data_IF_147401476045
#
_entry.id   IF_147401476045
#
_cell.length_a   1.000
_cell.length_b   1.000
_cell.length_c   1.000
_cell.angle_alpha   90.00
_cell.angle_beta   90.00
_cell.angle_gamma   90.00
#
_symmetry.space_group_name_H-M   'P 1'
#
loop_
_entity.id
_entity.type
_entity.pdbx_description
1 polymer ?
#
# COMPACT_ATOMS: atom_id res chain seq x y z
N UNK A 1 -43.04 44.88 -31.65
CA UNK A 1 -41.31 45.50 -30.98
C UNK A 1 -41.39 45.97 -30.34
N UNK A 2 -41.00 45.85 -28.79
CA UNK A 2 -39.91 45.28 -28.89
C UNK A 2 -39.37 44.19 -27.74
N UNK A 3 -38.39 43.28 -27.69
CA UNK A 3 -37.89 42.33 -26.95
C UNK A 3 -37.08 43.40 -25.75
N UNK A 4 -37.18 43.67 -24.27
CA UNK A 4 -36.24 43.58 -23.46
C UNK A 4 -35.41 42.19 -22.72
N UNK A 5 -34.26 42.12 -23.34
CA UNK A 5 -33.22 41.53 -22.36
C UNK A 5 -32.90 42.18 -21.07
N UNK A 6 -32.77 40.98 -20.49
CA UNK A 6 -31.48 40.96 -18.57
C UNK A 6 -31.76 39.64 -18.11
N UNK A 7 -31.31 38.52 -18.73
CA UNK A 7 -30.09 37.95 -19.05
C UNK A 7 -29.35 38.03 -17.02
N UNK A 8 -29.63 37.25 -16.28
CA UNK A 8 -28.58 36.15 -15.69
C UNK A 8 -28.25 36.93 -14.31
N UNK A 9 -27.69 36.14 -12.90
CA UNK A 9 -26.46 36.03 -12.78
C UNK A 9 -26.84 36.37 -11.28
N UNK A 10 -26.86 36.05 -10.31
CA UNK A 10 -26.34 35.97 -9.10
C UNK A 10 -26.96 34.95 -8.05
N UNK A 11 -26.86 33.59 -8.57
CA UNK A 11 -26.55 32.48 -7.69
C UNK A 11 -25.22 32.45 -7.74
N UNK A 12 -24.91 33.22 -7.03
CA UNK A 12 -23.10 33.28 -6.39
C UNK A 12 -22.76 31.98 -5.89
N UNK A 13 -22.27 30.83 -6.98
CA UNK A 13 -21.65 29.60 -6.07
C UNK A 13 -20.61 29.84 -4.61
N UNK A 14 -21.05 29.29 -3.78
CA UNK A 14 -20.40 29.28 -2.61
C UNK A 14 -19.85 27.86 -2.67
N UNK A 15 -18.76 27.90 -3.81
CA UNK A 15 -17.87 26.66 -3.84
C UNK A 15 -16.81 26.38 -2.33
N UNK A 16 -17.47 26.02 -1.40
CA UNK A 16 -16.19 26.05 -0.03
C UNK A 16 -14.89 25.23 -1.02
N UNK A 17 -13.84 26.13 -0.45
CA UNK A 17 -12.50 25.60 -0.73
C UNK A 17 -12.34 24.31 0.01
N UNK A 18 -12.48 23.09 -0.33
CA UNK A 18 -12.35 22.04 0.71
C UNK A 18 -10.66 22.05 -0.26
N UNK A 19 -9.59 21.91 0.88
CA UNK A 19 -8.23 22.24 1.05
C UNK A 19 -7.79 20.46 0.07
N UNK A 20 -7.23 21.17 -0.98
CA UNK A 20 -6.68 20.01 -2.03
C UNK A 20 -6.04 18.78 -0.65
N UNK A 21 -6.00 17.94 -0.84
CA UNK A 21 -5.49 16.46 -0.22
C UNK A 21 -4.73 16.35 -1.00
N UNK A 22 -2.82 16.57 -0.75
CA UNK A 22 -2.14 16.66 -1.73
C UNK A 22 -1.58 14.89 -1.50
N UNK A 23 -1.95 14.36 -2.97
CA UNK A 23 -1.71 13.36 -2.76
C UNK A 23 0.19 13.13 -2.67
N UNK A 24 0.81 12.04 -1.87
CA UNK A 24 2.11 11.50 -1.67
C UNK A 24 3.02 11.29 -2.90
N UNK A 25 3.50 11.68 -3.28
CA UNK A 25 4.93 11.44 -4.21
C UNK A 25 5.07 10.21 -4.31
N UNK A 26 5.16 9.68 -5.37
CA UNK A 26 5.57 7.88 -5.52
C UNK A 26 6.71 7.86 -4.62
N UNK A 27 7.37 6.88 -4.21
CA UNK A 27 8.86 6.67 -3.12
C UNK A 27 9.67 6.20 -4.19
N UNK A 28 10.49 7.46 -4.61
CA UNK A 28 12.13 7.35 -5.54
C UNK A 28 12.45 5.96 -5.69
N UNK A 29 12.52 4.86 -4.62
CA UNK A 29 12.75 3.27 -4.71
C UNK A 29 11.38 2.61 -3.87
N UNK A 30 10.79 2.32 -4.69
CA UNK A 30 9.61 1.51 -4.19
C UNK A 30 10.38 -0.10 -3.64
N UNK A 31 11.07 -0.58 -4.23
CA UNK A 31 11.62 -1.96 -3.64
C UNK A 31 12.85 -2.08 -2.98
N UNK A 32 13.42 -0.97 -2.78
CA UNK A 32 14.41 -1.18 -1.74
C UNK A 32 15.02 -2.38 -0.49
N UNK A 33 13.60 -1.71 0.24
CA UNK A 33 13.43 -2.75 1.35
C UNK A 33 13.72 -4.03 0.81
N UNK A 34 12.58 -4.77 0.38
CA UNK A 34 12.58 -5.94 -0.38
C UNK A 34 14.04 -6.50 -0.68
N UNK A 35 14.70 -5.31 -1.95
CA UNK A 35 15.59 -5.88 -2.31
C UNK A 35 16.95 -6.62 -1.48
N UNK A 36 17.29 -5.16 -0.29
CA UNK A 36 18.25 -5.15 0.49
C UNK A 36 17.79 -6.17 1.45
N UNK A 37 16.78 -6.50 1.94
CA UNK A 37 16.33 -7.17 2.60
C UNK A 37 16.67 -9.36 2.38
N UNK A 38 16.23 -9.05 1.16
CA UNK A 38 16.65 -10.81 0.54
C UNK A 38 17.81 -10.93 0.46
N UNK A 39 18.54 -9.83 -0.34
CA UNK A 39 20.42 -10.02 -0.13
C UNK A 39 20.97 -9.69 0.52
N UNK A 40 20.38 -9.80 2.05
CA UNK A 40 21.04 -9.91 3.15
C UNK A 40 19.86 -11.19 3.60
N UNK A 41 19.35 -11.84 3.54
CA UNK A 41 18.70 -13.45 3.97
C UNK A 41 19.68 -14.17 3.39
N UNK A 42 20.43 -14.19 1.87
CA UNK A 42 20.69 -15.13 1.19
C UNK A 42 22.76 -14.56 1.76
N UNK A 43 23.26 -13.17 1.86
CA UNK A 43 24.48 -13.59 2.17
C UNK A 43 24.91 -13.46 3.64
N UNK A 44 24.32 -13.59 4.47
CA UNK A 44 24.13 -13.54 6.22
C UNK A 44 23.18 -14.44 7.12
N UNK A 45 22.28 -14.68 6.24
CA UNK A 45 21.30 -15.90 6.58
C UNK A 45 21.18 -15.38 8.45
N UNK A 46 21.04 -13.87 8.54
CA UNK A 46 20.76 -13.27 10.10
C UNK A 46 19.26 -13.06 10.31
N UNK A 47 18.62 -13.21 9.25
CA UNK A 47 17.19 -12.01 9.01
C UNK A 47 15.97 -13.01 10.10
N UNK A 48 16.31 -12.71 11.33
CA UNK A 48 14.98 -13.15 12.38
C UNK A 48 15.96 -13.93 13.90
N UNK A 49 17.24 -13.41 13.97
CA UNK A 49 18.12 -13.64 15.41
C UNK A 49 17.21 -12.84 16.20
N UNK A 50 17.23 -11.58 16.02
CA UNK A 50 16.59 -10.88 17.03
C UNK A 50 15.31 -11.58 17.61
N UNK A 51 14.47 -12.06 16.77
CA UNK A 51 12.90 -11.88 16.69
C UNK A 51 12.77 -13.62 17.50
N UNK A 52 14.34 -13.89 17.13
CA UNK A 52 13.89 -15.52 17.55
C UNK A 52 14.84 -15.27 19.35
N UNK A 53 15.57 -14.69 19.36
CA UNK A 53 15.90 -14.47 20.97
C UNK A 53 14.48 -14.16 21.73
N UNK A 54 13.97 -14.30 21.53
CA UNK A 54 12.34 -13.34 22.45
C UNK A 54 12.13 -14.69 23.00
N UNK A 55 11.51 -14.45 24.41
CA UNK A 55 11.00 -15.75 25.09
C UNK A 55 9.69 -16.54 24.43
N UNK A 56 9.36 -15.62 23.78
CA UNK A 56 8.20 -16.08 22.33
C UNK A 56 8.42 -15.75 21.53
N UNK A 57 9.25 -16.56 20.51
CA UNK A 57 9.68 -15.80 19.18
C UNK A 57 8.39 -15.73 18.57
N UNK A 58 8.19 -14.31 17.58
CA UNK A 58 7.47 -14.10 16.54
C UNK A 58 7.68 -14.94 15.06
N UNK A 59 6.72 -15.24 14.50
CA UNK A 59 6.77 -16.11 13.62
C UNK A 59 7.17 -14.76 12.14
N UNK A 60 8.40 -14.85 11.28
CA UNK A 60 8.56 -14.48 10.43
C UNK A 60 6.94 -14.63 9.07
N UNK A 61 7.47 -13.24 8.02
CA UNK A 61 6.29 -13.19 7.35
C UNK A 61 6.37 -13.99 6.25
N UNK A 62 7.94 -14.56 6.01
CA UNK A 62 7.63 -16.14 5.14
C UNK A 62 6.58 -17.30 5.88
N UNK A 63 7.12 -17.50 7.24
CA UNK A 63 7.05 -18.37 8.01
C UNK A 63 5.17 -18.32 7.96
N UNK A 64 4.69 -17.12 8.17
CA UNK A 64 3.47 -16.82 8.04
C UNK A 64 2.50 -17.37 6.73
N UNK A 65 3.56 -16.94 5.60
CA UNK A 65 3.06 -16.96 4.06
C UNK A 65 2.71 -18.41 3.97
N UNK A 66 4.05 -19.28 4.22
CA UNK A 66 3.83 -20.59 3.92
C UNK A 66 2.58 -21.63 4.97
N UNK A 67 2.31 -21.06 6.32
CA UNK A 67 1.52 -21.80 7.34
C UNK A 67 -0.14 -21.08 6.30
N UNK A 68 -0.07 -19.91 5.91
CA UNK A 68 -1.34 -19.41 5.50
C UNK A 68 -2.02 -20.22 3.57
N UNK A 69 -0.84 -20.01 3.11
CA UNK A 69 -0.96 -20.22 1.69
C UNK A 69 -0.42 -21.69 0.82
N UNK A 70 0.14 -22.62 1.72
CA UNK A 70 1.12 -23.15 1.38
C UNK A 70 2.67 -22.98 1.41
N UNK A 71 3.23 -24.92 1.36
CA UNK A 71 4.84 -24.65 1.93
C UNK A 71 5.41 -23.69 0.61
N UNK A 72 5.13 -23.94 -0.76
CA UNK A 72 5.70 -23.33 -1.57
C UNK A 72 5.79 -21.77 -2.18
N UNK A 73 4.79 -21.09 -0.94
CA UNK A 73 3.96 -19.67 -1.16
C UNK A 73 5.25 -19.08 -0.41
N UNK A 74 5.88 -17.33 -1.58
CA UNK A 74 6.21 -16.87 -1.64
C UNK A 74 6.22 -15.59 -0.65
N UNK A 75 6.66 -14.55 -0.22
CA UNK A 75 6.26 -13.28 0.82
C UNK A 75 5.32 -12.47 -0.21
N UNK A 76 5.44 -12.63 -1.61
CA UNK A 76 5.10 -11.74 -2.77
C UNK A 76 3.74 -12.49 -3.14
N UNK A 77 3.49 -13.65 -2.75
CA UNK A 77 2.07 -14.21 -2.87
C UNK A 77 1.35 -13.71 -1.96
N UNK A 78 1.67 -13.93 -0.62
CA UNK A 78 1.41 -13.14 0.47
C UNK A 78 0.66 -11.64 0.47
N UNK A 79 1.61 -10.75 -0.39
CA UNK A 79 1.14 -9.58 -0.37
C UNK A 79 -0.44 -9.57 -1.77
N UNK A 80 -0.18 -10.32 -2.86
CA UNK A 80 -1.23 -10.47 -3.77
C UNK A 80 -2.44 -10.85 -3.00
N UNK A 81 -2.07 -12.14 -2.20
CA UNK A 81 -3.52 -12.82 -1.07
C UNK A 81 -4.27 -11.07 -0.12
N UNK A 82 -3.16 -10.46 0.13
CA UNK A 82 -3.68 -9.30 1.19
C UNK A 82 -4.44 -8.89 0.53
N UNK A 83 -4.15 -8.05 -0.56
CA UNK A 83 -4.99 -7.32 -1.69
C UNK A 83 -6.13 -7.68 -2.15
N UNK A 84 -6.08 -9.34 -2.05
CA UNK A 84 -7.12 -9.57 -2.69
C UNK A 84 -8.68 -9.64 -1.65
N UNK A 85 -7.92 -9.52 -0.23
CA UNK A 85 -8.94 -9.88 0.75
C UNK A 85 -9.28 -8.19 1.43
N UNK A 86 -8.40 -7.89 0.95
CA UNK A 86 -8.83 -6.23 1.85
C UNK A 86 -10.18 -5.47 1.00
N UNK A 87 -10.39 -5.68 0.05
CA UNK A 87 -11.43 -4.67 -0.48
C UNK A 87 -11.23 -3.65 -0.97
N UNK A 88 -9.86 -3.63 -1.19
CA UNK A 88 -9.67 -1.96 -1.65
C UNK A 88 -9.04 -1.74 -2.77
N UNK A 89 -9.68 -1.05 -3.84
CA UNK A 89 -9.42 -1.05 -4.94
C UNK A 89 -7.76 -0.15 -4.91
N UNK A 90 -7.54 0.63 -4.50
CA UNK A 90 -6.15 0.94 -4.21
C UNK A 90 -4.77 -0.04 -4.07
N UNK A 91 -5.32 -1.70 -3.82
CA UNK A 91 -4.02 -1.84 -3.59
C UNK A 91 -4.16 -3.15 -4.33
N UNK A 92 -3.40 -3.17 -5.22
CA UNK A 92 -3.16 -4.27 -6.40
C UNK A 92 -1.75 -4.49 -6.27
N UNK A 93 -1.83 -6.29 -6.40
CA UNK A 93 -0.04 -6.39 -7.03
C UNK A 93 -0.02 -7.07 -8.02
N UNK A 94 0.02 -6.95 -8.88
CA UNK A 94 0.02 -7.57 -10.47
C UNK A 94 0.64 -9.04 -10.65
#
# INVERSE_FOLDING_TARGET
MRLTSAALALAGLTLASLPAVAAADPPTNPNCLGVVTAQRAVAHHDLGDHASSQEEPRLGLGNVTRLILGEDAHIGDFGAFLGQIDGDDATYCP
#
